data_IF_814420313317
#
_entry.id   IF_814420313317
#
_cell.length_a   1.000
_cell.length_b   1.000
_cell.length_c   1.000
_cell.angle_alpha   90.00
_cell.angle_beta   90.00
_cell.angle_gamma   90.00
#
_symmetry.space_group_name_H-M   'P 1'
#
loop_
_entity.id
_entity.type
_entity.pdbx_description
1 polymer ?
#
# COMPACT_ATOMS: atom_id res chain seq x y z
N UNK A 1 15.08 8.81 -16.44
CA UNK A 1 14.71 9.35 -14.67
C UNK A 1 16.16 9.55 -14.37
N UNK A 2 16.41 10.54 -13.77
CA UNK A 2 17.26 10.95 -12.97
C UNK A 2 18.19 10.10 -12.29
N UNK A 3 19.29 9.76 -11.43
CA UNK A 3 19.41 8.50 -10.47
C UNK A 3 19.02 9.31 -9.56
N UNK A 4 18.51 8.33 -8.22
CA UNK A 4 17.93 8.92 -7.25
C UNK A 4 19.69 9.09 -5.98
N UNK A 5 19.58 10.16 -5.46
CA UNK A 5 20.37 10.97 -4.63
C UNK A 5 20.31 10.94 -2.90
N UNK A 6 19.13 10.66 -2.66
CA UNK A 6 18.48 10.52 -1.84
C UNK A 6 17.14 9.02 -1.37
N UNK A 7 17.72 8.91 -0.27
CA UNK A 7 16.51 7.71 0.50
C UNK A 7 15.60 8.76 1.44
N UNK A 8 14.09 8.44 2.19
CA UNK A 8 13.50 8.93 3.00
C UNK A 8 13.13 7.89 3.73
N UNK A 9 13.48 8.01 5.35
CA UNK A 9 12.87 7.46 6.42
C UNK A 9 11.26 7.66 6.49
N UNK A 10 10.20 7.10 6.98
CA UNK A 10 9.06 7.25 7.07
C UNK A 10 8.63 7.39 8.66
N UNK A 11 8.31 8.27 9.83
CA UNK A 11 8.48 7.85 11.38
C UNK A 11 6.92 8.39 11.73
N UNK A 12 6.27 7.91 12.42
CA UNK A 12 4.75 7.81 13.17
C UNK A 12 5.33 9.27 13.99
N UNK A 13 4.46 10.11 13.83
CA UNK A 13 4.40 11.48 15.05
C UNK A 13 2.92 11.67 15.55
N UNK A 14 2.80 12.52 16.47
CA UNK A 14 1.44 12.82 17.06
C UNK A 14 0.86 14.27 15.88
N UNK A 15 2.35 15.26 15.53
CA UNK A 15 2.07 15.95 14.88
C UNK A 15 1.83 16.15 13.42
N UNK A 16 1.34 16.75 13.03
CA UNK A 16 1.28 16.72 11.12
C UNK A 16 1.90 18.16 10.55
N UNK A 17 2.88 16.80 9.98
CA UNK A 17 4.04 17.58 8.94
C UNK A 17 3.87 17.54 7.46
N UNK A 18 2.39 17.36 7.44
CA UNK A 18 2.27 17.72 5.89
C UNK A 18 2.46 16.49 5.02
N UNK A 19 3.06 15.49 5.69
CA UNK A 19 3.80 14.73 4.94
C UNK A 19 2.77 12.82 4.67
N UNK A 20 1.56 13.15 5.52
CA UNK A 20 0.76 11.89 5.09
C UNK A 20 0.55 11.48 6.59
N UNK A 21 -0.23 10.29 6.37
CA UNK A 21 -0.88 10.07 7.86
C UNK A 21 -1.09 8.17 7.60
N UNK A 22 -1.12 7.53 9.10
CA UNK A 22 -1.33 6.15 8.80
C UNK A 22 -3.01 6.19 9.56
N UNK A 23 -3.80 5.26 9.23
CA UNK A 23 -4.74 5.09 9.46
C UNK A 23 -5.86 5.98 8.98
N UNK A 24 -7.16 5.98 9.82
CA UNK A 24 -8.08 7.45 9.74
C UNK A 24 -8.65 7.29 8.00
N UNK A 25 -9.11 8.05 7.56
CA UNK A 25 -9.94 7.77 6.04
C UNK A 25 -8.88 8.30 5.45
N UNK A 26 -8.90 8.07 3.78
CA UNK A 26 -8.16 8.89 2.65
C UNK A 26 -8.61 9.96 2.51
N UNK A 27 -7.87 10.96 1.61
CA UNK A 27 -8.43 12.24 0.95
C UNK A 27 -8.15 12.30 -0.15
N UNK A 28 -9.14 12.94 -0.88
CA UNK A 28 -9.77 13.52 -2.15
C UNK A 28 -9.98 12.49 -3.28
N UNK A 29 -10.76 11.12 -2.60
CA UNK A 29 -11.65 10.12 -3.58
C UNK A 29 -12.79 10.29 -2.93
N UNK A 30 -13.85 9.61 -3.93
CA UNK A 30 -15.28 9.85 -3.33
C UNK A 30 -14.80 8.27 -3.02
N UNK A 31 -16.38 8.28 -1.92
CA UNK A 31 -17.15 6.82 -1.67
C UNK A 31 -17.38 6.04 -2.27
N UNK A 32 -17.67 6.33 -3.58
CA UNK A 32 -17.64 5.07 -4.79
C UNK A 32 -16.40 4.90 -5.46
N UNK A 33 -14.99 5.54 -4.90
CA UNK A 33 -13.68 5.13 -5.42
C UNK A 33 -13.13 4.50 -4.36
N UNK A 34 -13.52 4.36 -3.20
CA UNK A 34 -13.39 3.63 -2.22
C UNK A 34 -12.90 2.03 -2.39
N UNK A 35 -12.17 1.59 -2.44
CA UNK A 35 -11.26 0.29 -3.11
C UNK A 35 -12.34 -1.06 -2.32
N UNK A 36 -12.41 -1.78 -3.54
CA UNK A 36 -13.27 -2.99 -2.80
C UNK A 36 -12.44 -4.18 -3.32
N UNK A 37 -12.83 -5.25 -1.92
CA UNK A 37 -12.06 -6.80 -1.96
C UNK A 37 -12.76 -7.16 -3.48
N UNK A 38 -11.65 -7.78 -4.30
CA UNK A 38 -12.19 -8.87 -5.30
C UNK A 38 -12.82 -10.05 -5.01
N UNK A 39 -12.94 -10.56 -4.01
CA UNK A 39 -13.49 -11.56 -3.44
C UNK A 39 -15.12 -11.68 -3.08
N UNK A 40 -14.72 -10.91 -1.62
CA UNK A 40 -16.32 -10.63 -1.07
C UNK A 40 -16.98 -9.15 -1.21
N UNK A 41 -15.82 -8.43 -2.29
CA UNK A 41 -16.66 -7.20 -2.13
C UNK A 41 -16.40 -5.81 -1.01
N UNK A 42 -16.21 -6.29 -0.36
CA UNK A 42 -16.33 -5.34 0.98
C UNK A 42 -15.32 -4.16 0.84
N UNK A 43 -15.60 -3.25 1.24
CA UNK A 43 -14.58 -2.01 0.98
C UNK A 43 -13.13 -2.45 1.60
N UNK A 44 -12.04 -2.03 1.60
CA UNK A 44 -10.67 -2.17 1.98
C UNK A 44 -10.21 -1.42 3.13
N UNK A 45 -9.59 -1.59 4.21
CA UNK A 45 -9.79 -1.41 4.74
C UNK A 45 -8.19 0.02 4.10
N UNK A 46 -8.12 1.22 4.63
CA UNK A 46 -7.17 2.05 4.49
C UNK A 46 -5.91 2.06 4.94
N UNK A 47 -5.09 2.14 4.71
CA UNK A 47 -3.76 1.69 6.14
C UNK A 47 -3.07 2.86 5.85
N UNK A 48 -3.03 3.36 4.97
CA UNK A 48 -1.80 4.90 4.82
C UNK A 48 -2.26 6.05 3.57
N UNK A 49 -1.87 7.06 3.74
CA UNK A 49 -1.88 8.12 2.59
C UNK A 49 -0.66 8.88 2.71
N UNK A 50 0.23 8.85 2.10
CA UNK A 50 1.48 9.13 1.74
C UNK A 50 2.02 10.08 0.71
N UNK A 51 3.00 11.36 1.10
CA UNK A 51 3.54 11.87 0.04
C UNK A 51 4.49 11.66 -0.47
N UNK A 52 4.87 11.39 -1.74
CA UNK A 52 5.75 10.93 -2.42
C UNK A 52 6.76 12.08 -3.02
N UNK A 53 8.06 11.64 -2.35
CA UNK A 53 9.19 12.60 -2.12
C UNK A 53 9.55 12.70 -4.00
N UNK A 54 9.99 13.67 -4.68
CA UNK A 54 9.64 14.58 -5.99
C UNK A 54 10.43 13.56 -6.72
N UNK A 55 11.90 12.70 -6.43
CA UNK A 55 11.81 12.13 -6.81
C UNK A 55 12.04 10.34 -7.14
N UNK A 56 11.12 10.21 -6.64
CA UNK A 56 10.23 8.69 -6.57
C UNK A 56 9.20 8.66 -7.46
N UNK A 57 8.35 9.80 -7.74
CA UNK A 57 7.53 10.17 -8.49
C UNK A 57 7.59 9.59 -10.08
N UNK A 58 7.38 8.50 -9.84
CA UNK A 58 7.80 7.59 -11.05
C UNK A 58 5.79 7.96 -12.26
N UNK A 59 5.06 8.26 -12.04
CA UNK A 59 4.03 7.99 -12.37
C UNK A 59 3.78 9.51 -13.28
N UNK A 60 4.60 10.63 -12.77
CA UNK A 60 4.49 12.05 -13.60
C UNK A 60 4.70 12.95 -12.05
N UNK A 61 4.85 14.37 -12.55
CA UNK A 61 4.73 15.17 -11.33
C UNK A 61 3.85 15.54 -10.48
N UNK A 62 2.87 15.57 -11.15
CA UNK A 62 1.26 15.73 -10.53
C UNK A 62 0.63 14.74 -10.07
N UNK A 63 1.32 13.45 -9.71
CA UNK A 63 0.80 12.59 -8.93
C UNK A 63 2.17 12.63 -7.75
N UNK A 64 1.29 13.01 -6.75
CA UNK A 64 2.49 13.64 -5.59
C UNK A 64 2.15 12.73 -4.54
N UNK A 65 1.57 11.83 -4.12
CA UNK A 65 1.10 11.03 -2.95
C UNK A 65 0.21 9.64 -3.37
N UNK A 66 0.63 9.00 -2.60
CA UNK A 66 0.08 7.48 -2.71
C UNK A 66 -0.97 7.29 -1.53
N UNK A 67 -2.31 6.70 -1.62
CA UNK A 67 -2.96 6.02 -0.55
C UNK A 67 -3.26 4.31 -0.87
N UNK A 68 -2.79 3.66 0.69
CA UNK A 68 -2.62 2.44 0.22
C UNK A 68 -3.75 1.55 1.26
N UNK A 69 -4.33 0.52 0.47
CA UNK A 69 -5.57 -0.13 1.11
C UNK A 69 -5.56 -1.78 0.70
N UNK A 70 -5.62 -2.36 1.85
CA UNK A 70 -5.71 -4.06 1.87
C UNK A 70 -7.10 -4.88 2.21
N UNK A 71 -7.03 -6.05 1.66
CA UNK A 71 -8.27 -6.71 1.77
C UNK A 71 -7.58 -8.41 2.13
N UNK A 72 -8.59 -8.85 2.94
CA UNK A 72 -7.85 -10.26 3.12
C UNK A 72 -8.50 -11.68 2.22
N UNK A 73 -8.28 -10.77 0.73
CA UNK A 73 -8.63 -11.33 -0.64
C UNK A 73 -8.20 -13.13 -0.51
N UNK A 74 -7.07 -13.18 0.26
CA UNK A 74 -6.48 -14.92 0.40
C UNK A 74 -6.83 -16.05 1.11
N UNK A 75 -8.17 -14.95 1.84
CA UNK A 75 -9.27 -16.59 2.52
C UNK A 75 -10.35 -17.20 1.81
N UNK A 76 -10.86 -18.14 2.22
CA UNK A 76 -12.20 -18.31 1.57
C UNK A 76 -13.55 -17.78 2.13
N UNK A 77 -13.52 -16.46 1.71
CA UNK A 77 -15.00 -15.67 2.14
C UNK A 77 -15.80 -15.43 0.85
N UNK A 78 -15.49 -15.45 -0.04
CA UNK A 78 -16.32 -15.17 -1.36
C UNK A 78 -17.81 -14.85 -1.20
N UNK A 79 -18.20 -14.06 -2.17
CA UNK A 79 -19.40 -13.49 -2.63
C UNK A 79 -19.25 -13.99 -4.15
N UNK A 80 -20.26 -14.95 -4.29
CA UNK A 80 -20.27 -15.13 -5.77
C UNK A 80 -20.95 -13.88 -6.67
N UNK A 81 -19.87 -13.92 -7.92
CA UNK A 81 -20.59 -12.58 -8.37
C UNK A 81 -19.66 -11.40 -8.86
N UNK A 82 -19.03 -10.76 -7.54
CA UNK A 82 -18.29 -9.92 -7.05
C UNK A 82 -17.37 -9.42 -7.98
N UNK A 83 -16.32 -10.54 -8.30
CA UNK A 83 -15.28 -10.45 -9.45
C UNK A 83 -16.11 -10.25 -10.48
N UNK A 84 -17.27 -10.87 -11.32
CA UNK A 84 -17.46 -10.50 -12.58
C UNK A 84 -18.71 -8.96 -12.70
N UNK A 85 -18.45 -8.42 -11.29
CA UNK A 85 -19.36 -7.11 -11.32
C UNK A 85 -18.34 -6.57 -11.09
N UNK A 86 -17.17 -6.45 -10.44
CA UNK A 86 -15.65 -5.53 -10.54
C UNK A 86 -15.28 -5.25 -11.89
N UNK A 87 -15.01 -6.45 -12.73
CA UNK A 87 -14.52 -6.58 -13.95
C UNK A 87 -15.47 -6.50 -14.99
N UNK A 88 -16.63 -6.07 -15.16
CA UNK A 88 -17.64 -5.49 -16.12
C UNK A 88 -17.96 -6.86 -16.76
N UNK A 89 -17.79 -8.18 -16.04
CA UNK A 89 -17.87 -9.30 -17.22
C UNK A 89 -19.15 -10.24 -16.90
N UNK A 90 -19.93 -9.73 -15.79
CA UNK A 90 -21.62 -10.30 -15.60
C UNK A 90 -21.80 -8.96 -15.38
N UNK A 91 -22.97 -8.92 -14.90
CA UNK A 91 -24.44 -8.14 -13.80
C UNK A 91 -24.50 -8.66 -12.97
N UNK A 92 -24.90 -7.37 -11.82
CA UNK A 92 -24.84 -7.97 -10.45
C UNK A 92 -26.32 -8.74 -10.27
N UNK A 93 -26.41 -9.53 -9.26
CA UNK A 93 -27.47 -10.38 -8.91
C UNK A 93 -28.37 -9.44 -8.51
N UNK A 94 -29.01 -8.93 -8.68
CA UNK A 94 -30.37 -7.68 -8.00
C UNK A 94 -31.34 -8.46 -7.53
N UNK A 95 -31.55 -9.73 -6.54
CA UNK A 95 -31.94 -10.43 -6.04
C UNK A 95 -31.32 -10.69 -5.03
N UNK A 96 -32.06 -10.41 -3.61
CA UNK A 96 -31.66 -10.72 -2.36
C UNK A 96 -30.58 -9.31 -1.58
N UNK A 97 -29.75 -8.54 -2.66
CA UNK A 97 -28.53 -8.01 -2.24
C UNK A 97 -28.85 -6.51 -2.26
N UNK A 98 -29.64 -5.58 -3.16
CA UNK A 98 -29.98 -4.69 -4.03
C UNK A 98 -29.08 -3.30 -3.65
N UNK A 99 -29.01 -3.07 -2.38
CA UNK A 99 -27.77 -2.19 -1.91
C UNK A 99 -26.26 -2.42 -2.55
N UNK A 100 -25.47 -3.41 -1.88
CA UNK A 100 -24.27 -4.07 -1.85
C UNK A 100 -24.53 -4.10 -3.43
N UNK A 101 -25.21 -4.44 -4.07
CA UNK A 101 -24.34 -5.29 -5.83
C UNK A 101 -25.06 -3.27 -6.46
N UNK A 102 -25.33 -2.54 -6.10
CA UNK A 102 -25.95 -0.91 -6.82
C UNK A 102 -24.73 -0.19 -6.26
N UNK A 103 -23.78 -0.53 -4.49
CA UNK A 103 -22.86 0.33 -4.27
C UNK A 103 -21.60 -0.09 -5.08
N UNK A 104 -21.26 -1.67 -5.40
CA UNK A 104 -20.55 -2.57 -6.03
C UNK A 104 -20.33 -2.08 -7.24
N UNK A 105 -21.46 -1.82 -8.04
CA UNK A 105 -21.42 -1.04 -9.58
C UNK A 105 -21.01 0.33 -9.44
N UNK A 106 -21.72 0.65 -8.73
CA UNK A 106 -21.07 2.17 -8.84
C UNK A 106 -19.49 2.33 -8.31
N UNK A 107 -18.94 1.46 -7.77
CA UNK A 107 -17.27 1.40 -7.78
C UNK A 107 -16.64 1.27 -9.11
N UNK A 108 -17.16 -0.31 -8.96
CA UNK A 108 -16.69 -0.61 -11.16
C UNK A 108 -16.82 0.32 -11.93
N UNK A 109 -18.16 1.15 -11.80
CA UNK A 109 -17.87 2.31 -13.18
C UNK A 109 -17.33 3.73 -12.60
N UNK A 110 -17.18 3.96 -11.18
CA UNK A 110 -16.37 5.21 -11.18
C UNK A 110 -15.15 4.96 -10.08
N UNK A 111 -14.24 3.70 -10.39
CA UNK A 111 -13.03 3.42 -9.72
C UNK A 111 -11.95 4.77 -10.11
N UNK A 112 -11.08 5.10 -9.41
CA UNK A 112 -9.86 6.23 -9.21
C UNK A 112 -9.25 5.74 -10.72
N UNK A 113 -9.41 6.67 -11.53
CA UNK A 113 -8.23 6.40 -12.72
C UNK A 113 -6.97 5.91 -12.51
N UNK A 114 -6.43 6.23 -10.92
CA UNK A 114 -5.27 5.78 -10.88
C UNK A 114 -5.23 4.85 -10.04
N UNK A 115 -6.16 4.14 -9.58
CA UNK A 115 -6.13 2.64 -9.01
C UNK A 115 -5.51 1.50 -9.50
N UNK A 116 -3.96 1.13 -8.78
CA UNK A 116 -3.75 -0.14 -9.01
C UNK A 116 -3.98 -1.29 -8.16
N UNK A 117 -4.52 -2.25 -9.05
CA UNK A 117 -5.16 -3.22 -7.48
C UNK A 117 -3.59 -4.59 -8.13
N UNK A 118 -2.84 -4.94 -6.96
CA UNK A 118 -1.85 -5.75 -6.59
C UNK A 118 -2.64 -7.10 -5.72
N UNK A 119 -1.77 -8.08 -6.00
CA UNK A 119 -2.19 -9.34 -5.34
C UNK A 119 -0.76 -9.72 -5.12
N UNK A 120 -0.51 -10.47 -3.59
CA UNK A 120 0.47 -10.97 -3.20
C UNK A 120 0.70 -12.10 -3.55
N UNK A 121 2.01 -12.75 -2.91
CA UNK A 121 2.05 -14.31 -3.25
C UNK A 121 1.40 -14.92 -2.57
N UNK A 122 0.00 -14.68 -1.41
CA UNK A 122 -0.45 -15.63 -1.48
C UNK A 122 -2.46 -15.28 -1.38
N UNK A 123 -2.27 -14.42 -2.27
CA UNK A 123 -3.75 -13.86 -3.12
C UNK A 123 -4.44 -13.26 -2.67
N UNK A 124 -3.38 -12.43 -1.25
CA UNK A 124 -3.79 -11.15 -0.29
C UNK A 124 -4.08 -9.94 -1.51
N UNK A 125 -5.34 -9.36 -1.68
CA UNK A 125 -5.29 -8.35 -2.06
C UNK A 125 -5.06 -7.11 -1.58
N UNK A 126 -4.46 -5.86 -2.53
CA UNK A 126 -3.94 -4.64 -2.47
C UNK A 126 -4.25 -3.24 -3.04
N UNK A 127 -4.49 -2.22 -3.09
CA UNK A 127 -4.83 -1.38 -3.99
C UNK A 127 -4.26 -0.07 -3.63
N UNK A 128 -3.25 0.37 -4.35
CA UNK A 128 -3.12 1.77 -4.60
C UNK A 128 -3.24 2.54 -5.72
N UNK A 129 -3.70 3.65 -4.70
CA UNK A 129 -3.58 4.98 -5.82
C UNK A 129 -2.60 6.14 -5.46
N UNK A 130 -2.38 6.35 -6.40
CA UNK A 130 -2.00 7.75 -7.02
C UNK A 130 -2.65 9.51 -6.89
N UNK A 131 -2.47 9.92 -5.93
CA UNK A 131 -2.86 10.96 -5.78
C UNK A 131 -2.34 12.22 -6.56
N UNK A 132 -3.11 13.12 -7.02
CA UNK A 132 -2.86 14.51 -7.27
C UNK A 132 -2.60 15.52 -6.07
N UNK A 133 -1.94 16.52 -6.52
CA UNK A 133 -1.84 17.40 -5.34
C UNK A 133 -3.46 17.89 -4.65
N UNK A 134 -4.13 18.53 -5.44
CA UNK A 134 -5.73 18.90 -5.19
C UNK A 134 -6.62 17.49 -4.34
N UNK A 135 -6.15 16.34 -4.64
CA UNK A 135 -6.64 15.19 -3.96
C UNK A 135 -6.41 15.20 -2.88
N UNK A 136 -4.83 15.20 -2.52
CA UNK A 136 -3.84 14.85 -1.61
C UNK A 136 -4.30 16.03 -0.03
N UNK A 137 -4.66 17.29 -0.85
CA UNK A 137 -5.11 18.56 0.06
C UNK A 137 -6.56 18.43 -0.02
N UNK A 138 -7.34 17.86 -0.48
CA UNK A 138 -8.58 17.49 -0.45
C UNK A 138 -9.07 17.44 0.80
N UNK A 139 -10.42 17.25 0.57
CA UNK A 139 -11.35 16.87 2.08
C UNK A 139 -10.98 15.47 2.64
N UNK A 140 -11.23 15.08 3.59
CA UNK A 140 -11.30 13.63 4.52
C UNK A 140 -12.49 12.73 3.77
N UNK A 141 -12.15 12.01 3.08
CA UNK A 141 -13.37 10.91 2.24
C UNK A 141 -14.28 10.42 3.69
N UNK A 142 -15.68 10.26 3.59
CA UNK A 142 -15.87 9.71 4.44
C UNK A 142 -16.15 8.31 4.11
N UNK A 143 -16.39 7.74 5.40
CA UNK A 143 -16.62 5.95 4.90
C UNK A 143 -17.81 5.16 3.94
N UNK A 144 -17.73 4.60 3.92
CA UNK A 144 -18.79 3.98 3.11
C UNK A 144 -19.56 3.69 4.15
N UNK A 145 -21.16 3.58 3.81
CA UNK A 145 -22.23 3.47 4.35
C UNK A 145 -22.10 1.34 4.67
N UNK A 146 -22.11 0.54 5.85
CA UNK A 146 -22.20 -0.42 6.34
C UNK A 146 -23.13 -1.32 5.52
N UNK A 147 -24.42 -0.86 5.37
CA UNK A 147 -25.94 -1.19 4.46
C UNK A 147 -25.44 -1.41 3.57
N UNK A 148 -25.06 -0.41 2.67
CA UNK A 148 -24.35 -0.79 0.98
C UNK A 148 -22.94 -1.52 0.58
N UNK A 149 -21.87 -1.77 1.99
CA UNK A 149 -20.77 -2.09 1.67
C UNK A 149 -20.63 -3.92 2.31
N UNK A 150 -21.36 -4.46 2.87
CA UNK A 150 -21.73 -5.70 3.47
C UNK A 150 -22.76 -6.35 2.48
N UNK A 151 -22.18 -7.38 2.01
CA UNK A 151 -23.26 -8.43 1.41
C UNK A 151 -24.15 -8.97 2.40
N UNK A 152 -25.40 -9.14 2.11
CA UNK A 152 -26.45 -9.75 3.56
C UNK A 152 -26.23 -10.64 4.21
N UNK A 153 -26.00 -11.02 5.30
CA UNK A 153 -25.81 -11.86 6.05
C UNK A 153 -24.54 -12.13 6.43
N UNK A 154 -23.43 -11.31 6.00
CA UNK A 154 -22.30 -11.41 5.61
C UNK A 154 -21.73 -11.30 7.75
N UNK A 155 -20.82 -11.70 8.19
CA UNK A 155 -20.10 -11.05 9.25
C UNK A 155 -19.00 -11.20 8.94
N UNK A 156 -18.76 -9.48 9.22
CA UNK A 156 -17.69 -9.30 9.28
C UNK A 156 -16.71 -9.47 10.72
N UNK A 157 -15.47 -10.21 10.32
CA UNK A 157 -15.01 -10.14 11.80
C UNK A 157 -13.71 -9.36 11.82
N UNK A 158 -13.61 -9.68 13.36
CA UNK A 158 -13.06 -8.57 13.97
C UNK A 158 -11.58 -8.31 13.48
N UNK A 159 -11.10 -8.78 13.13
CA UNK A 159 -9.61 -9.49 12.90
C UNK A 159 -9.66 -8.87 11.32
N UNK A 160 -10.47 -8.27 10.38
CA UNK A 160 -10.78 -8.52 9.65
C UNK A 160 -10.29 -7.13 8.56
N UNK A 161 -9.29 -7.04 7.40
CA UNK A 161 -8.85 -5.83 6.67
C UNK A 161 -10.18 -5.56 5.77
N UNK A 162 -10.91 -4.82 6.70
CA UNK A 162 -12.20 -3.77 5.84
C UNK A 162 -12.07 -2.57 6.62
N UNK A 163 -12.36 -1.45 6.14
CA UNK A 163 -12.67 -0.03 6.67
C UNK A 163 -13.38 0.20 7.90
N UNK A 164 -14.76 -0.70 8.16
CA UNK A 164 -15.33 -0.89 9.55
C UNK A 164 -14.75 -1.50 10.34
N UNK A 165 -13.43 -2.34 10.41
CA UNK A 165 -12.94 -2.89 11.41
C UNK A 165 -11.69 -2.34 11.77
N UNK A 166 -11.01 -1.53 10.47
CA UNK A 166 -9.63 -0.48 10.81
C UNK A 166 -10.03 0.80 10.59
N UNK A 167 -11.00 1.22 11.05
CA UNK A 167 -11.38 2.71 11.88
C UNK A 167 -10.74 2.96 12.85
N UNK A 168 -9.76 3.56 12.84
CA UNK A 168 -8.72 4.02 13.81
C UNK A 168 -8.34 5.51 13.41
N UNK A 169 -7.82 6.38 14.88
CA UNK A 169 -7.51 7.62 14.32
C UNK A 169 -6.27 7.81 13.83
N UNK A 170 -6.36 8.87 12.78
CA UNK A 170 -4.98 8.43 12.17
C UNK A 170 -3.66 9.12 13.25
N UNK A 171 -2.92 8.62 12.50
CA UNK A 171 -1.53 9.13 12.78
C UNK A 171 -1.01 9.80 11.90
N UNK A 172 0.14 10.80 11.75
CA UNK A 172 0.74 11.09 11.17
C UNK A 172 2.02 10.69 10.94
N UNK A 173 2.88 11.42 9.60
CA UNK A 173 3.96 10.85 9.52
C UNK A 173 5.29 12.15 9.17
N UNK A 174 6.37 11.87 9.30
CA UNK A 174 7.03 12.51 9.44
C UNK A 174 8.00 12.00 8.36
N UNK A 175 8.72 13.03 7.25
CA UNK A 175 9.82 12.14 6.32
C UNK A 175 11.14 12.77 6.65
N UNK A 176 11.98 12.02 7.09
CA UNK A 176 13.62 12.30 7.28
C UNK A 176 14.57 11.73 5.94
N UNK A 177 15.64 12.61 5.73
CA UNK A 177 16.62 12.17 4.58
C UNK A 177 17.51 11.09 5.56
N UNK A 178 17.27 10.08 4.72
CA UNK A 178 18.50 8.93 5.38
C UNK A 178 19.88 9.52 5.04
N UNK A 179 20.76 9.25 5.88
CA UNK A 179 21.96 9.74 6.14
C UNK A 179 22.45 8.38 5.63
N UNK A 180 24.01 8.76 4.79
CA UNK A 180 25.07 8.24 4.67
C UNK A 180 24.42 6.39 3.97
N UNK A 181 23.46 6.17 3.67
CA UNK A 181 22.65 4.65 2.82
C UNK A 181 23.49 4.35 1.54
N UNK A 182 24.60 3.18 1.17
CA UNK A 182 24.99 3.18 0.10
C UNK A 182 24.02 2.71 -0.67
N UNK A 183 23.13 2.28 -0.81
CA UNK A 183 22.11 1.57 -1.15
C UNK A 183 21.20 2.46 -2.46
N UNK A 184 21.27 3.75 -1.94
CA UNK A 184 20.66 4.40 -2.61
C UNK A 184 20.68 4.49 -4.20
N UNK A 185 19.40 4.23 -5.01
CA UNK A 185 19.29 4.78 -6.51
C UNK A 185 19.87 3.19 -6.81
N UNK A 186 19.92 2.25 -5.90
CA UNK A 186 19.91 1.18 -6.72
C UNK A 186 18.85 -0.12 -6.60
N UNK A 187 18.98 -0.86 -7.20
CA UNK A 187 17.98 -2.23 -7.22
C UNK A 187 18.24 -2.57 -6.22
N UNK A 188 16.66 -2.97 -5.90
CA UNK A 188 17.14 -4.79 -4.34
C UNK A 188 17.59 -5.70 -5.44
N UNK A 189 18.04 -6.52 -5.05
CA UNK A 189 18.88 -7.62 -5.86
C UNK A 189 19.10 -8.56 -4.25
N UNK A 190 18.58 -9.74 -4.69
CA UNK A 190 18.99 -10.71 -2.72
C UNK A 190 20.53 -10.98 -3.20
N UNK A 191 20.63 -11.54 -4.21
CA UNK A 191 22.14 -12.28 -4.62
C UNK A 191 22.92 -10.91 -5.77
N UNK A 192 23.64 -10.05 -4.99
CA UNK A 192 24.47 -9.17 -6.27
C UNK A 192 25.55 -9.78 -6.34
N UNK A 193 25.73 -9.13 -7.46
CA UNK A 193 27.55 -9.29 -8.18
C UNK A 193 28.37 -8.71 -7.35
N UNK A 194 29.68 -9.49 -6.32
CA UNK A 194 29.99 -9.36 -5.33
C UNK A 194 31.39 -8.19 -6.08
N UNK A 195 31.32 -8.35 -7.31
CA UNK A 195 32.95 -8.05 -8.11
C UNK A 195 32.27 -6.92 -8.48
N UNK A 196 30.69 -6.51 -8.36
CA UNK A 196 30.70 -5.06 -8.62
C UNK A 196 30.65 -4.17 -7.50
N UNK A 197 31.48 -2.89 -7.49
CA UNK A 197 31.56 -1.73 -6.95
C UNK A 197 30.16 -1.19 -6.77
N UNK A 198 29.20 -1.44 -7.72
CA UNK A 198 28.04 -0.52 -7.88
C UNK A 198 26.94 -1.28 -7.25
N UNK A 199 26.99 -2.67 -7.15
CA UNK A 199 26.25 -3.12 -6.69
C UNK A 199 25.54 -3.07 -5.41
N UNK A 200 24.02 -3.57 -5.14
CA UNK A 200 23.28 -3.45 -4.17
C UNK A 200 24.07 -4.40 -2.99
N UNK A 201 24.09 -3.77 -1.67
CA UNK A 201 25.17 -4.31 -0.57
C UNK A 201 23.49 -4.74 0.59
N UNK A 202 23.31 -6.15 0.40
CA UNK A 202 22.28 -6.66 1.57
C UNK A 202 22.78 -6.19 3.25
N UNK A 203 21.45 -5.81 4.01
CA UNK A 203 21.35 -5.46 5.04
C UNK A 203 22.96 -6.94 5.76
N UNK A 204 22.37 -7.97 5.88
CA UNK A 204 23.09 -8.78 6.41
C UNK A 204 24.37 -9.50 5.98
N UNK A 205 24.84 -9.19 4.94
CA UNK A 205 26.06 -9.66 3.93
C UNK A 205 26.99 -9.01 4.94
N UNK A 206 28.36 -9.50 4.46
CA UNK A 206 29.66 -9.56 5.64
C UNK A 206 29.45 -7.82 5.41
N UNK A 207 29.42 -7.52 3.90
CA UNK A 207 29.97 -5.92 3.87
C UNK A 207 29.05 -4.82 4.50
N UNK A 208 27.85 -5.60 4.49
CA UNK A 208 26.75 -5.04 5.23
C UNK A 208 26.79 -4.82 6.92
N UNK A 209 26.90 -5.95 7.41
CA UNK A 209 27.67 -5.53 9.11
C UNK A 209 28.78 -4.90 9.10
N UNK A 210 29.77 -4.44 8.10
CA UNK A 210 31.24 -3.69 8.59
C UNK A 210 30.89 -1.89 8.16
N UNK A 211 29.75 -2.25 7.17
CA UNK A 211 29.03 -1.28 6.70
C UNK A 211 27.30 -0.53 7.84
N UNK A 212 27.25 -1.25 8.39
CA UNK A 212 26.63 -1.28 10.02
C UNK A 212 24.77 -0.96 9.32
N UNK A 213 24.70 -1.36 8.07
CA UNK A 213 23.31 -1.62 7.71
C UNK A 213 22.27 -1.98 8.80
N UNK A 214 21.79 -2.40 9.61
CA UNK A 214 21.44 -2.68 10.23
C UNK A 214 20.57 -1.47 11.42
N UNK A 215 21.37 -0.36 11.19
CA UNK A 215 20.69 0.80 11.75
C UNK A 215 19.42 0.87 10.73
N UNK A 216 19.05 0.65 9.91
CA UNK A 216 17.67 0.62 8.83
C UNK A 216 17.17 -0.11 9.24
N UNK A 217 17.07 -1.17 10.17
CA UNK A 217 16.33 -2.20 10.68
C UNK A 217 15.04 -1.92 10.69
N UNK A 218 13.95 -2.87 10.71
CA UNK A 218 12.98 -2.02 11.15
C UNK A 218 11.89 -0.98 10.76
N UNK A 219 12.51 -0.21 9.68
CA UNK A 219 11.64 0.97 9.10
C UNK A 219 11.24 1.12 8.35
N UNK A 220 10.25 2.12 8.41
CA UNK A 220 9.27 2.76 6.79
C UNK A 220 10.46 3.71 6.04
N UNK A 221 10.22 3.18 4.87
CA UNK A 221 11.04 4.28 3.96
C UNK A 221 10.74 4.04 2.54
N UNK A 222 11.29 5.72 1.88
CA UNK A 222 11.73 5.16 0.27
C UNK A 222 13.09 4.89 0.05
N UNK A 223 13.19 3.90 -0.57
CA UNK A 223 14.52 3.20 -1.47
C UNK A 223 15.80 3.26 -0.81
N UNK A 224 16.68 2.74 -0.77
CA UNK A 224 17.81 2.80 0.10
C UNK A 224 17.81 1.11 0.77
N UNK A 225 18.82 0.93 1.89
CA UNK A 225 18.54 -0.47 2.17
C UNK A 225 17.39 -0.67 2.65
N UNK A 226 16.96 -1.74 2.31
CA UNK A 226 15.56 -2.52 2.49
C UNK A 226 15.87 -3.51 3.73
N UNK A 227 14.77 -3.83 4.72
CA UNK A 227 15.50 -4.66 5.69
C UNK A 227 14.16 -6.10 5.31
N UNK A 228 14.40 -6.94 4.38
CA UNK A 228 13.80 -8.36 4.15
C UNK A 228 13.73 -9.59 4.95
N UNK A 229 12.82 -9.44 6.03
CA UNK A 229 12.22 -10.05 6.91
C UNK A 229 12.26 -11.73 5.95
N UNK A 230 12.19 -12.13 5.46
CA UNK A 230 12.58 -13.28 4.62
C UNK A 230 13.45 -13.26 2.87
N UNK A 231 13.00 -13.37 1.83
CA UNK A 231 13.51 -12.76 0.69
C UNK A 231 13.40 -12.01 0.07
N UNK A 232 14.54 -11.33 -0.36
CA UNK A 232 14.08 -9.80 -1.03
C UNK A 232 13.71 -10.07 -2.29
N UNK A 233 12.67 -8.81 -2.47
CA UNK A 233 12.26 -8.69 -4.20
C UNK A 233 13.49 -7.58 -5.47
N UNK A 234 13.04 -8.15 -6.47
CA UNK A 234 13.96 -7.81 -7.60
C UNK A 234 13.46 -6.34 -7.93
N UNK A 235 13.39 -5.16 -7.13
CA UNK A 235 12.52 -4.54 -6.91
C UNK A 235 13.77 -3.12 -7.90
N UNK A 236 12.94 -2.21 -8.91
CA UNK A 236 13.87 -1.00 -9.01
C UNK A 236 14.11 -0.12 -7.73
N UNK A 237 14.87 0.78 -8.17
CA UNK A 237 14.95 2.05 -6.97
C UNK A 237 14.01 2.75 -6.37
N UNK A 238 13.05 2.69 -7.05
CA UNK A 238 11.95 3.19 -6.86
C UNK A 238 11.00 2.83 -5.90
N UNK A 239 11.25 1.92 -5.26
CA UNK A 239 10.56 1.32 -4.15
C UNK A 239 9.99 2.09 -2.74
N UNK A 240 8.50 1.82 -2.19
CA UNK A 240 8.95 2.07 -0.43
C UNK A 240 8.65 0.98 0.47
N UNK A 241 9.12 0.60 1.08
CA UNK A 241 9.30 -0.75 2.41
C UNK A 241 8.59 -0.03 3.14
N UNK A 242 7.57 -0.91 3.77
CA UNK A 242 6.52 0.13 5.31
C UNK A 242 6.47 -1.72 6.40
N UNK A 243 6.64 -0.69 7.17
CA UNK A 243 6.22 -2.09 8.58
C UNK A 243 5.04 -2.27 8.78
N UNK A 244 4.14 -3.34 9.55
CA UNK A 244 3.25 -3.31 9.94
C UNK A 244 2.53 -2.56 10.61
N UNK A 245 3.49 -1.55 11.31
CA UNK A 245 2.96 -0.21 12.46
C UNK A 245 2.11 0.60 11.95
N UNK A 246 2.84 0.88 10.18
CA UNK A 246 2.24 1.57 9.46
C UNK A 246 0.85 1.12 8.82
N UNK A 247 -0.15 1.49 9.79
CA UNK A 247 -1.40 1.76 9.26
C UNK A 247 -1.84 -0.07 9.66
N UNK A 248 -1.68 -0.44 10.72
CA UNK A 248 -1.82 -2.00 10.97
C UNK A 248 -1.85 -3.29 9.86
N UNK A 249 -1.80 -3.11 8.46
CA UNK A 249 -1.09 -4.53 7.30
C UNK A 249 -1.03 -5.26 8.12
N UNK A 250 -2.23 -6.30 7.87
CA UNK A 250 -1.64 -8.00 8.31
C UNK A 250 -0.52 -8.24 7.17
N UNK A 251 0.57 -8.97 7.97
CA UNK A 251 1.60 -9.19 7.54
C UNK A 251 2.42 -10.43 8.31
N UNK A 252 1.47 -10.86 9.26
CA UNK A 252 2.24 -11.80 10.15
C UNK A 252 3.83 -11.40 10.65
N UNK A 253 3.34 -10.08 11.28
CA UNK A 253 5.21 -10.00 11.86
C UNK A 253 6.05 -9.42 10.82
N UNK A 254 6.07 -8.86 9.38
CA UNK A 254 6.82 -8.43 8.73
C UNK A 254 6.55 -7.26 8.25
N UNK A 255 7.01 -7.44 6.78
CA UNK A 255 6.95 -6.05 5.98
C UNK A 255 6.54 -6.24 4.64
N UNK A 256 6.08 -5.06 4.04
CA UNK A 256 5.67 -5.20 2.80
C UNK A 256 6.46 -3.81 1.93
N UNK A 257 7.01 -4.32 0.63
CA UNK A 257 7.56 -3.74 -0.57
C UNK A 257 6.79 -3.58 -1.70
N UNK A 258 6.46 -2.55 -2.18
CA UNK A 258 5.97 -1.59 -3.46
C UNK A 258 7.08 -1.67 -4.56
N UNK A 259 7.38 -1.74 -5.26
CA UNK A 259 8.10 -1.08 -6.80
C UNK A 259 7.34 -0.06 -7.34
N UNK A 260 7.28 1.27 -7.26
CA UNK A 260 6.21 2.10 -7.56
C UNK A 260 6.68 2.45 -8.97
N UNK A 261 7.96 2.32 -9.59
CA UNK A 261 7.75 2.20 -10.93
C UNK A 261 7.10 0.87 -11.88
N UNK A 262 7.51 -0.22 -11.11
CA UNK A 262 6.73 -1.49 -12.15
C UNK A 262 5.47 -1.73 -11.69
N UNK A 263 4.80 -1.17 -10.92
CA UNK A 263 4.11 -1.88 -9.60
C UNK A 263 3.44 -2.73 -9.56
N UNK A 264 4.93 -3.27 -9.08
CA UNK A 264 4.93 -4.36 -8.13
C UNK A 264 4.82 -4.77 -6.54
N UNK A 265 4.27 -5.56 -6.20
CA UNK A 265 4.46 -5.62 -4.34
C UNK A 265 5.07 -7.24 -4.00
N UNK A 266 5.16 -7.16 -3.14
CA UNK A 266 5.70 -7.94 -2.54
C UNK A 266 5.83 -8.10 -1.02
N UNK A 267 5.75 -8.78 -0.14
CA UNK A 267 5.71 -8.93 1.52
C UNK A 267 6.30 -9.93 2.30
N UNK A 268 7.20 -9.87 3.20
CA UNK A 268 7.66 -10.97 4.06
C UNK A 268 7.03 -11.42 5.84
N UNK A 269 6.67 -12.40 6.29
CA UNK A 269 6.51 -12.87 7.38
C UNK A 269 7.47 -12.94 8.23
N UNK A 270 7.36 -12.43 9.50
CA UNK A 270 8.25 -12.67 10.48
C UNK A 270 8.21 -13.47 11.91
#
# INVERSE_FOLDING_TARGET
MKPLKQAYDLELTDNDHGCGWAFGCPVGISTEQWPRSRINGLPMAHLWTILVPEAYRVKGKDLVAISLFQADDHVEDSVDGVEGVINKSAEANASGATTFWSSLNRYANNRHPQEIYLEDIIGGGWALIWLTKEEFEGETTALPNKEDGIYPDYEVEEWGSTCFVKDQPAKFVQQTVRINDPNIGKSLNEWPDEDDEDAYIPMFSEKGEVLKLDRFHAKTHFGGTANPIQAMPEFSPFYIEFEEMLGDANMGGGNGQIDLLNNEFDWACG
#
